data_IF_840594061289
#
_entry.id   IF_840594061289
#
_cell.length_a   1.000
_cell.length_b   1.000
_cell.length_c   1.000
_cell.angle_alpha   90.00
_cell.angle_beta   90.00
_cell.angle_gamma   90.00
#
_symmetry.space_group_name_H-M   'P 1'
#
loop_
_entity.id
_entity.type
_entity.pdbx_description
1 polymer ?
#
# COMPACT_ATOMS: atom_id res chain seq x y z
N UNK A 1 10.41 -13.67 10.50
CA UNK A 1 10.27 -14.43 9.61
C UNK A 1 9.79 -14.05 8.35
N UNK A 2 11.17 -14.16 7.57
CA UNK A 2 11.17 -13.75 6.07
C UNK A 2 9.45 -14.77 5.71
N UNK A 3 8.83 -14.16 5.06
CA UNK A 3 7.52 -14.47 4.68
C UNK A 3 7.60 -15.16 2.82
N UNK A 4 8.91 -14.52 2.31
CA UNK A 4 9.47 -14.51 1.39
C UNK A 4 10.13 -16.16 1.23
N UNK A 5 10.38 -16.65 2.42
CA UNK A 5 11.43 -17.97 2.16
C UNK A 5 9.99 -19.20 2.36
N UNK A 6 8.56 -19.12 2.69
CA UNK A 6 7.69 -20.08 2.52
C UNK A 6 7.18 -20.39 1.23
N UNK A 7 7.86 -19.62 0.41
CA UNK A 7 7.60 -20.12 -1.38
C UNK A 7 8.46 -20.85 -1.66
N UNK A 8 8.69 -22.37 -1.10
CA UNK A 8 9.99 -22.59 -1.10
C UNK A 8 9.52 -23.96 -2.77
N UNK A 9 9.90 -23.44 -3.72
CA UNK A 9 10.64 -24.33 -4.59
C UNK A 9 10.92 -25.36 -4.38
N UNK A 10 10.06 -26.60 -4.56
CA UNK A 10 9.83 -28.41 -3.96
C UNK A 10 11.17 -28.64 -5.49
N UNK A 11 12.22 -29.02 -4.79
CA UNK A 11 12.39 -30.04 -5.89
C UNK A 11 12.50 -31.18 -5.48
N UNK A 12 11.82 -32.18 -6.51
CA UNK A 12 11.39 -33.80 -5.96
C UNK A 12 11.91 -34.47 -7.07
N UNK A 13 13.46 -34.82 -6.29
CA UNK A 13 14.28 -35.50 -6.98
C UNK A 13 13.55 -37.16 -6.80
N UNK A 14 13.82 -37.65 -8.36
CA UNK A 14 13.63 -39.18 -8.32
C UNK A 14 14.79 -39.58 -8.58
N UNK A 15 14.98 -40.65 -7.91
CA UNK A 15 16.34 -41.61 -8.75
C UNK A 15 15.86 -42.94 -8.63
N UNK A 16 16.78 -43.22 -10.23
CA UNK A 16 16.59 -44.91 -10.65
C UNK A 16 17.50 -45.73 -10.35
N UNK A 17 17.91 -46.84 -10.10
CA UNK A 17 18.86 -47.48 -9.85
C UNK A 17 18.61 -48.71 -10.29
N UNK A 18 19.93 -49.10 -11.41
CA UNK A 18 19.39 -50.42 -12.09
C UNK A 18 20.24 -51.19 -11.61
N UNK A 19 20.03 -52.22 -10.82
CA UNK A 19 21.28 -53.02 -10.37
C UNK A 19 21.45 -54.72 -11.77
N UNK A 20 23.14 -54.86 -12.11
CA UNK A 20 22.61 -55.99 -12.94
C UNK A 20 24.15 -56.45 -12.41
N UNK A 21 24.44 -58.20 -13.01
CA UNK A 21 25.06 -58.70 -12.58
C UNK A 21 26.23 -59.11 -14.31
N UNK A 22 27.14 -58.32 -14.01
CA UNK A 22 28.59 -58.12 -14.82
C UNK A 22 29.56 -58.72 -14.58
N UNK A 23 30.18 -59.98 -15.16
CA UNK A 23 31.18 -60.65 -15.25
C UNK A 23 31.07 -61.05 -13.44
N UNK A 24 30.06 -61.87 -13.01
CA UNK A 24 29.93 -62.55 -11.50
C UNK A 24 29.94 -61.63 -10.67
N UNK A 25 30.01 -60.16 -11.07
CA UNK A 25 30.19 -59.14 -9.84
C UNK A 25 28.23 -58.49 -10.12
N UNK A 26 28.00 -57.95 -9.01
CA UNK A 26 27.11 -57.08 -8.80
C UNK A 26 27.20 -55.67 -9.23
N UNK A 27 26.74 -55.22 -10.14
CA UNK A 27 26.83 -53.93 -10.29
C UNK A 27 25.46 -52.70 -10.25
N UNK A 28 25.80 -51.77 -9.97
CA UNK A 28 24.47 -50.78 -9.94
C UNK A 28 25.23 -49.33 -10.94
N UNK A 29 23.81 -49.10 -11.67
CA UNK A 29 24.15 -47.34 -12.33
C UNK A 29 22.48 -47.02 -11.87
N UNK A 30 22.50 -45.65 -11.28
CA UNK A 30 21.87 -44.65 -10.99
C UNK A 30 21.67 -43.61 -11.98
N UNK A 31 20.60 -43.20 -12.34
CA UNK A 31 20.27 -41.94 -13.25
C UNK A 31 19.21 -41.31 -11.98
N UNK A 32 19.36 -40.25 -11.86
CA UNK A 32 18.52 -39.07 -11.23
C UNK A 32 17.97 -37.85 -12.02
N UNK A 33 16.59 -37.73 -11.70
CA UNK A 33 16.18 -36.20 -12.42
C UNK A 33 15.36 -35.36 -11.23
N UNK A 34 16.09 -34.37 -11.56
CA UNK A 34 15.27 -33.34 -10.56
C UNK A 34 14.44 -32.62 -11.08
N UNK A 35 13.01 -32.78 -10.74
CA UNK A 35 12.18 -32.00 -11.21
C UNK A 35 11.83 -30.27 -10.22
N UNK A 36 12.26 -29.49 -11.22
CA UNK A 36 12.40 -28.30 -10.41
C UNK A 36 10.71 -27.77 -10.96
N UNK A 37 9.76 -27.55 -9.35
CA UNK A 37 8.79 -26.64 -9.86
C UNK A 37 9.17 -25.06 -9.86
N UNK A 38 9.46 -24.51 -11.27
CA UNK A 38 9.53 -23.22 -10.90
C UNK A 38 8.81 -22.01 -10.54
N UNK A 39 9.39 -21.34 -9.71
CA UNK A 39 8.55 -20.28 -9.03
C UNK A 39 7.67 -19.29 -9.92
N UNK A 40 6.56 -19.17 -10.14
CA UNK A 40 6.12 -18.31 -10.82
C UNK A 40 7.19 -17.03 -11.02
N UNK A 41 6.76 -16.90 -12.78
CA UNK A 41 7.62 -16.01 -12.81
C UNK A 41 7.60 -14.29 -12.75
N UNK A 42 6.32 -13.95 -11.88
CA UNK A 42 5.94 -12.95 -11.61
C UNK A 42 5.15 -13.18 -10.34
N UNK A 43 5.47 -12.02 -9.53
CA UNK A 43 5.07 -12.02 -8.26
C UNK A 43 4.60 -10.77 -7.78
N UNK A 44 3.40 -10.30 -6.99
CA UNK A 44 2.92 -9.24 -6.75
C UNK A 44 2.24 -9.03 -5.03
N UNK A 45 2.49 -8.04 -4.67
CA UNK A 45 2.01 -7.63 -2.93
C UNK A 45 2.27 -6.83 -2.76
N UNK A 46 0.74 -5.93 -1.60
CA UNK A 46 0.84 -5.36 -1.14
C UNK A 46 2.28 -4.98 -0.14
N UNK A 47 2.41 -3.71 -0.02
CA UNK A 47 3.79 -3.53 1.20
C UNK A 47 3.64 -2.47 2.27
N UNK A 48 2.40 -1.66 1.57
CA UNK A 48 2.11 -0.86 2.51
C UNK A 48 0.76 -0.19 2.34
N UNK A 49 -0.17 0.82 3.00
CA UNK A 49 -1.28 1.36 2.72
C UNK A 49 -1.48 2.68 3.28
N UNK A 50 -1.34 3.79 3.11
CA UNK A 50 -2.07 5.08 3.88
C UNK A 50 -3.10 5.62 4.11
N UNK A 51 -4.07 5.20 4.87
CA UNK A 51 -5.18 5.47 3.98
C UNK A 51 -5.80 7.07 4.39
N UNK A 52 -4.87 7.88 4.97
CA UNK A 52 -5.87 9.38 4.69
C UNK A 52 -4.98 10.12 3.93
N UNK A 53 -4.38 9.34 2.59
CA UNK A 53 -3.63 9.81 1.97
C UNK A 53 -3.80 9.28 0.38
N UNK A 54 -4.67 8.41 0.69
CA UNK A 54 -5.37 7.27 -0.62
C UNK A 54 -4.35 6.69 -1.32
N UNK A 55 -2.84 6.04 -0.92
CA UNK A 55 -1.70 5.64 -1.11
C UNK A 55 -1.64 4.15 -1.02
N UNK A 56 -0.85 3.46 -1.75
CA UNK A 56 -1.28 1.91 -1.90
C UNK A 56 0.47 1.40 -2.78
N UNK A 57 1.36 1.11 -1.61
CA UNK A 57 2.61 0.80 -2.00
C UNK A 57 2.57 -0.70 -2.25
N UNK A 58 3.22 -1.01 -3.80
CA UNK A 58 3.37 -2.48 -4.05
C UNK A 58 4.82 -2.94 -4.28
N UNK A 59 5.18 -4.25 -4.58
CA UNK A 59 6.23 -4.38 -4.58
C UNK A 59 6.10 -5.57 -5.96
N UNK A 60 6.71 -5.27 -7.48
CA UNK A 60 6.74 -6.88 -8.18
C UNK A 60 7.85 -7.38 -7.90
N UNK A 61 7.77 -8.79 -7.93
CA UNK A 61 9.08 -9.60 -7.46
C UNK A 61 9.16 -10.43 -8.93
N UNK A 62 10.07 -10.18 -10.07
CA UNK A 62 10.28 -11.04 -11.22
C UNK A 62 11.47 -11.83 -11.21
N UNK A 63 10.88 -13.24 -11.33
CA UNK A 63 12.09 -14.41 -11.33
C UNK A 63 12.88 -14.22 -12.53
N UNK A 64 13.48 -14.17 -12.73
CA UNK A 64 15.16 -14.05 -13.96
C UNK A 64 14.89 -15.49 -14.52
N UNK A 65 15.06 -16.58 -13.19
CA UNK A 65 15.39 -17.87 -12.99
C UNK A 65 14.04 -18.48 -14.17
N UNK A 66 13.20 -18.03 -14.01
CA UNK A 66 12.21 -18.83 -14.34
C UNK A 66 11.47 -18.26 -15.88
N UNK A 67 12.49 -17.74 -16.10
CA UNK A 67 12.45 -17.19 -17.87
C UNK A 67 13.89 -17.85 -18.80
N UNK A 68 13.71 -18.32 -20.23
CA UNK A 68 14.74 -18.06 -20.85
C UNK A 68 15.35 -17.22 -21.57
N UNK A 69 16.18 -16.94 -20.51
CA UNK A 69 16.43 -14.88 -21.43
C UNK A 69 18.18 -15.35 -22.08
N UNK A 70 18.04 -15.03 -23.07
CA UNK A 70 19.56 -15.12 -23.84
C UNK A 70 20.29 -13.45 -23.77
N UNK A 71 19.60 -12.57 -23.63
CA UNK A 71 20.14 -11.02 -23.35
C UNK A 71 19.62 -10.73 -24.91
N UNK A 72 19.24 -8.90 -24.84
CA UNK A 72 18.72 -8.17 -25.78
C UNK A 72 17.67 -8.30 -25.70
N UNK A 73 16.52 -9.04 -25.22
CA UNK A 73 15.26 -8.98 -24.90
C UNK A 73 14.75 -7.86 -23.95
N UNK A 74 13.43 -7.50 -23.79
CA UNK A 74 13.02 -7.09 -23.03
C UNK A 74 11.59 -7.48 -22.20
N UNK A 75 12.39 -6.89 -20.70
CA UNK A 75 11.43 -7.65 -20.38
C UNK A 75 10.21 -6.75 -19.25
N UNK A 76 8.71 -7.01 -19.75
CA UNK A 76 7.94 -5.70 -19.54
C UNK A 76 6.63 -6.34 -18.61
N UNK A 77 7.01 -5.71 -17.50
CA UNK A 77 5.66 -6.03 -16.68
C UNK A 77 4.48 -4.45 -16.86
N UNK A 78 3.44 -4.88 -17.22
CA UNK A 78 1.87 -4.15 -18.01
C UNK A 78 1.24 -4.10 -16.51
N UNK A 79 1.15 -3.45 -15.71
CA UNK A 79 0.45 -3.12 -14.36
C UNK A 79 -0.84 -2.07 -14.70
N UNK A 80 -2.06 -2.91 -14.92
CA UNK A 80 -3.40 -2.39 -14.96
C UNK A 80 -3.80 -1.21 -13.59
N UNK A 81 -3.64 -0.63 -13.48
CA UNK A 81 -3.94 -0.11 -12.25
C UNK A 81 -5.72 0.44 -11.73
N UNK A 82 -5.93 -0.17 -10.45
CA UNK A 82 -7.81 0.03 -10.30
C UNK A 82 -8.02 1.06 -10.59
N UNK A 83 -9.36 1.63 -11.36
CA UNK A 83 -10.09 2.70 -11.63
C UNK A 83 -9.87 3.69 -10.39
N UNK A 84 -9.66 4.82 -11.12
CA UNK A 84 -9.12 6.24 -9.55
C UNK A 84 -8.37 6.39 -9.17
N UNK A 85 -6.94 5.45 -9.78
CA UNK A 85 -6.02 5.34 -9.02
C UNK A 85 -4.55 5.74 -10.50
N UNK A 86 -3.82 6.42 -9.76
CA UNK A 86 -2.63 6.69 -10.87
C UNK A 86 -0.97 6.28 -9.75
N UNK A 87 0.08 6.39 -10.87
CA UNK A 87 1.25 5.75 -10.14
C UNK A 87 1.50 7.36 -9.83
N UNK A 88 1.82 7.51 -8.01
CA UNK A 88 2.29 8.44 -7.61
C UNK A 88 3.82 9.01 -7.95
N UNK A 89 3.74 10.61 -7.96
CA UNK A 89 4.85 11.07 -8.15
C UNK A 89 6.62 10.70 -7.32
N UNK A 90 6.30 9.47 -6.47
CA UNK A 90 6.83 8.91 -5.26
C UNK A 90 7.89 8.04 -6.10
N UNK A 91 9.35 8.21 -5.51
CA UNK A 91 10.19 7.52 -6.12
C UNK A 91 9.86 5.84 -6.78
N UNK A 92 10.26 5.20 -8.02
CA UNK A 92 10.08 3.93 -8.59
C UNK A 92 11.61 3.68 -8.03
N UNK A 93 11.43 2.67 -7.14
CA UNK A 93 13.19 1.86 -7.03
C UNK A 93 13.15 0.48 -7.44
N UNK A 94 13.95 0.13 -8.47
CA UNK A 94 14.28 -1.41 -8.69
C UNK A 94 15.76 -1.98 -8.62
N UNK A 95 15.68 -3.25 -7.85
CA UNK A 95 17.06 -3.60 -7.58
C UNK A 95 17.22 -4.82 -7.75
N UNK A 96 18.31 -5.80 -7.97
CA UNK A 96 18.26 -7.02 -8.23
C UNK A 96 18.12 -7.76 -6.44
N UNK A 97 17.54 -8.85 -6.07
CA UNK A 97 17.39 -9.56 -5.16
C UNK A 97 17.94 -11.29 -5.56
N UNK A 98 18.26 -12.09 -4.22
CA UNK A 98 19.07 -12.84 -4.10
C UNK A 98 18.49 -13.88 -3.54
N UNK A 99 17.60 -15.23 -3.59
CA UNK A 99 17.39 -15.87 -2.77
C UNK A 99 18.43 -17.27 -2.85
N UNK A 100 18.61 -17.51 -1.88
CA UNK A 100 19.16 -18.88 -1.96
C UNK A 100 18.60 -19.50 -0.30
N UNK A 101 17.93 -20.92 -1.12
CA UNK A 101 16.85 -21.91 0.06
C UNK A 101 18.07 -23.06 0.54
N UNK A 102 18.88 -22.98 -0.31
CA UNK A 102 20.02 -23.91 0.32
C UNK A 102 20.39 -23.37 1.78
N UNK A 103 20.84 -22.05 2.02
CA UNK A 103 21.39 -21.26 2.61
C UNK A 103 20.87 -20.82 3.35
N UNK A 104 19.37 -21.00 3.32
CA UNK A 104 18.36 -19.90 3.91
C UNK A 104 18.67 -18.64 4.16
N UNK A 105 19.03 -17.83 2.73
CA UNK A 105 19.42 -16.82 2.87
C UNK A 105 18.89 -16.08 1.85
N UNK A 106 18.35 -14.93 1.91
CA UNK A 106 17.79 -13.95 0.63
C UNK A 106 17.87 -12.47 0.89
N UNK A 107 17.86 -11.74 0.22
CA UNK A 107 18.27 -10.23 0.42
C UNK A 107 19.09 -9.56 -0.86
N UNK A 108 19.09 -8.17 -1.11
CA UNK A 108 19.30 -7.20 -1.88
C UNK A 108 20.47 -7.55 -2.14
N UNK A 109 21.25 -7.64 -3.60
CA UNK A 109 22.29 -8.06 -3.86
C UNK A 109 23.20 -6.87 -3.67
N UNK A 110 23.20 -5.68 -3.75
CA UNK A 110 24.10 -5.20 -3.39
C UNK A 110 24.45 -5.02 -1.96
N UNK A 111 23.83 -5.69 -1.25
CA UNK A 111 24.28 -5.91 0.40
C UNK A 111 24.89 -7.39 0.39
N UNK A 112 24.77 -8.14 -0.44
CA UNK A 112 25.22 -9.72 -0.44
C UNK A 112 25.88 -10.22 -2.27
N UNK A 113 26.72 -8.70 -2.35
CA UNK A 113 27.51 -8.97 -3.44
C UNK A 113 28.33 -10.06 -3.93
N UNK A 114 29.01 -10.76 -2.75
CA UNK A 114 29.59 -11.60 -2.70
C UNK A 114 29.02 -13.09 -3.60
N UNK A 115 27.63 -13.01 -3.63
CA UNK A 115 26.66 -13.82 -5.01
C UNK A 115 27.10 -13.63 -6.45
N UNK A 116 27.54 -12.41 -6.35
CA UNK A 116 28.15 -12.01 -7.81
C UNK A 116 29.00 -12.53 -8.21
N UNK A 117 29.92 -13.60 -7.75
CA UNK A 117 31.27 -14.07 -7.78
C UNK A 117 32.30 -12.94 -8.51
N UNK A 118 32.22 -11.90 -8.22
CA UNK A 118 32.97 -10.67 -8.97
C UNK A 118 32.74 -10.12 -10.19
N UNK A 119 31.61 -10.56 -10.33
CA UNK A 119 31.17 -9.82 -11.31
C UNK A 119 30.46 -8.68 -10.70
N UNK A 120 29.91 -8.09 -12.22
CA UNK A 120 29.88 -6.32 -12.06
C UNK A 120 28.08 -6.54 -11.77
N UNK A 121 27.57 -5.73 -10.66
CA UNK A 121 26.68 -5.88 -10.39
C UNK A 121 25.76 -4.71 -11.55
N UNK A 122 25.26 -4.93 -12.54
CA UNK A 122 24.81 -3.81 -13.91
C UNK A 122 23.82 -3.11 -13.64
N UNK A 123 23.11 -1.87 -13.55
CA UNK A 123 22.00 -1.35 -13.59
C UNK A 123 21.19 -1.25 -14.35
N UNK A 124 19.60 -1.97 -13.76
CA UNK A 124 18.90 -2.20 -14.00
C UNK A 124 18.38 -1.61 -15.26
N UNK A 125 18.58 -0.21 -15.56
CA UNK A 125 18.11 0.69 -16.55
C UNK A 125 16.26 0.57 -16.94
N UNK A 126 15.77 0.57 -15.62
CA UNK A 126 14.31 0.10 -15.58
C UNK A 126 13.98 1.40 -16.18
N UNK A 127 12.67 1.68 -17.37
CA UNK A 127 12.07 2.42 -17.72
C UNK A 127 10.73 2.03 -17.59
N UNK A 128 9.93 3.80 -17.37
CA UNK A 128 8.43 3.34 -16.26
C UNK A 128 7.63 4.50 -17.93
N UNK A 129 6.70 3.98 -17.52
CA UNK A 129 5.50 5.26 -18.42
C UNK A 129 4.16 4.73 -17.66
N UNK A 130 3.04 5.43 -17.79
CA UNK A 130 1.61 5.24 -17.35
C UNK A 130 1.01 5.61 -18.69
N UNK A 131 0.26 4.78 -18.92
CA UNK A 131 -1.07 5.27 -20.43
C UNK A 131 -2.43 4.78 -19.87
N UNK A 132 -3.26 5.34 -20.19
CA UNK A 132 -4.61 4.86 -19.57
C UNK A 132 -5.32 4.07 -18.85
N UNK A 133 -4.47 3.95 -17.37
CA UNK A 133 -4.45 3.55 -16.56
C UNK A 133 -3.41 2.24 -16.66
N UNK A 134 -2.49 1.96 -17.32
CA UNK A 134 -1.37 0.74 -17.56
C UNK A 134 -0.28 1.32 -17.15
N UNK A 135 0.34 1.05 -15.57
CA UNK A 135 1.47 1.42 -15.58
C UNK A 135 2.42 0.29 -15.93
N UNK A 136 3.61 0.63 -17.25
CA UNK A 136 4.43 -0.20 -17.92
C UNK A 136 5.72 -0.06 -17.24
N UNK A 137 6.32 -0.90 -16.16
CA UNK A 137 7.54 -1.10 -16.06
C UNK A 137 8.59 -2.02 -17.00
N UNK A 138 9.73 -1.56 -17.86
CA UNK A 138 10.47 -2.30 -18.99
C UNK A 138 11.93 -2.63 -18.24
N UNK A 139 11.87 -3.75 -18.58
CA UNK A 139 14.03 -3.68 -18.23
C UNK A 139 14.40 -4.22 -19.38
N UNK A 140 15.42 -3.86 -19.91
CA UNK A 140 16.13 -3.96 -20.96
C UNK A 140 17.13 -5.60 -20.48
N UNK A 141 16.98 -6.54 -21.12
CA UNK A 141 18.34 -7.59 -20.49
C UNK A 141 19.29 -7.40 -21.35
N UNK A 142 20.34 -6.97 -20.74
CA UNK A 142 21.68 -7.19 -20.99
C UNK A 142 22.45 -8.30 -20.96
N UNK A 143 23.27 -8.30 -21.99
CA UNK A 143 24.48 -9.39 -21.91
C UNK A 143 25.22 -9.19 -20.35
N UNK A 144 25.26 -8.34 -19.48
CA UNK A 144 26.14 -8.60 -18.13
C UNK A 144 24.72 -8.99 -17.34
N UNK A 145 23.19 -8.67 -17.58
CA UNK A 145 22.50 -9.69 -16.91
C UNK A 145 23.08 -10.83 -16.96
N UNK A 146 22.84 -11.35 -17.97
CA UNK A 146 23.13 -12.60 -18.03
C UNK A 146 24.74 -13.57 -17.52
N UNK A 147 25.35 -13.09 -17.61
CA UNK A 147 26.87 -12.76 -17.08
C UNK A 147 26.54 -12.53 -15.64
N UNK A 148 25.52 -12.01 -15.00
CA UNK A 148 25.37 -11.53 -13.32
C UNK A 148 24.71 -13.54 -13.24
N UNK A 149 23.58 -13.32 -13.74
CA UNK A 149 23.00 -15.03 -13.14
C UNK A 149 23.35 -15.73 -13.47
N UNK A 150 24.85 -16.37 -13.96
CA UNK A 150 25.78 -17.31 -14.40
C UNK A 150 26.31 -17.49 -13.09
N UNK A 151 27.13 -15.81 -12.77
CA UNK A 151 27.95 -15.96 -11.96
C UNK A 151 27.37 -16.52 -10.20
N UNK A 152 26.21 -15.83 -10.52
CA UNK A 152 25.55 -16.04 -9.39
C UNK A 152 25.32 -17.44 -8.87
N UNK A 153 24.62 -18.00 -10.37
CA UNK A 153 24.52 -20.02 -10.61
C UNK A 153 25.51 -20.82 -10.09
N UNK A 154 26.80 -20.16 -10.30
CA UNK A 154 28.37 -20.72 -10.52
C UNK A 154 28.62 -20.47 -9.01
N UNK A 155 27.94 -19.77 -8.28
CA UNK A 155 28.60 -19.23 -7.14
C UNK A 155 27.74 -19.97 -5.86
N UNK A 156 26.47 -20.88 -6.39
CA UNK A 156 25.21 -21.61 -5.22
C UNK A 156 24.69 -21.88 -6.17
N UNK A 157 24.79 -23.39 -6.57
CA UNK A 157 23.54 -23.39 -7.59
C UNK A 157 22.01 -23.81 -6.73
N UNK A 158 21.06 -23.14 -7.47
CA UNK A 158 19.83 -23.23 -7.09
C UNK A 158 19.57 -21.99 -6.36
N UNK A 159 20.76 -21.13 -6.48
CA UNK A 159 20.31 -19.62 -5.86
C UNK A 159 19.10 -18.50 -6.96
N UNK A 160 17.94 -18.24 -7.06
CA UNK A 160 17.35 -17.53 -7.33
C UNK A 160 17.74 -15.97 -7.90
N UNK A 161 17.44 -15.77 -8.82
CA UNK A 161 17.93 -14.47 -8.88
C UNK A 161 16.60 -12.96 -9.63
N UNK A 162 15.90 -12.83 -8.45
CA UNK A 162 15.18 -11.40 -9.25
C UNK A 162 15.51 -10.40 -9.51
N UNK A 163 14.33 -9.57 -9.94
CA UNK A 163 14.08 -8.19 -9.96
C UNK A 163 12.91 -7.69 -9.01
N UNK A 164 13.47 -6.82 -8.01
CA UNK A 164 11.98 -6.10 -7.15
C UNK A 164 11.73 -4.86 -7.59
N UNK A 165 10.88 -4.53 -8.23
CA UNK A 165 10.09 -3.26 -8.48
C UNK A 165 9.41 -2.77 -7.15
N UNK A 166 9.81 -1.70 -6.73
CA UNK A 166 8.95 -1.42 -5.64
C UNK A 166 8.16 0.24 -5.88
N UNK A 167 7.10 0.57 -5.89
CA UNK A 167 6.41 2.13 -6.04
C UNK A 167 5.22 1.88 -5.79
N UNK A 168 4.37 3.08 -5.45
CA UNK A 168 3.16 3.54 -4.86
C UNK A 168 2.20 3.86 -6.04
N UNK A 169 0.91 3.98 -5.70
CA UNK A 169 -0.17 4.15 -6.30
C UNK A 169 -0.55 5.44 -4.96
N UNK A 170 -1.78 6.38 -5.66
CA UNK A 170 -2.23 7.25 -5.00
C UNK A 170 -3.62 7.45 -5.80
N UNK A 171 -4.95 7.43 -5.03
CA UNK A 171 -6.27 7.96 -5.69
C UNK A 171 -5.96 9.08 -6.31
N UNK A 172 -6.74 9.78 -7.17
CA UNK A 172 -6.91 10.70 -8.17
C UNK A 172 -6.89 11.98 -7.81
N UNK A 173 -8.00 11.43 -6.86
CA UNK A 173 -8.72 12.48 -5.90
C UNK A 173 -9.21 12.16 -4.72
N UNK A 174 -8.98 12.55 -3.77
CA UNK A 174 -8.99 12.66 -2.31
C UNK A 174 -10.10 13.26 -2.33
N UNK A 175 -10.74 14.08 -2.86
CA UNK A 175 -12.24 14.84 -2.11
C UNK A 175 -13.17 13.31 -2.36
N UNK A 176 -13.06 13.07 -3.52
CA UNK A 176 -13.91 12.03 -4.83
C UNK A 176 -13.58 10.49 -3.70
N UNK A 177 -12.46 10.18 -2.98
CA UNK A 177 -12.24 9.29 -1.84
C UNK A 177 -12.90 9.30 -0.62
N UNK A 178 -12.44 10.93 -0.09
CA UNK A 178 -13.14 11.42 1.07
C UNK A 178 -14.90 11.19 0.84
N UNK A 179 -15.99 10.88 -0.04
CA UNK A 179 -17.18 11.40 -0.33
C UNK A 179 -17.14 10.06 -0.25
N UNK A 180 -16.53 8.87 -0.79
CA UNK A 180 -17.03 7.47 -0.57
C UNK A 180 -16.36 6.41 0.63
N UNK A 181 -16.37 7.05 1.43
CA UNK A 181 -15.90 6.87 2.94
C UNK A 181 -14.75 5.45 3.01
N UNK A 182 -14.75 4.09 2.02
CA UNK A 182 -13.53 3.55 1.62
C UNK A 182 -14.36 3.02 0.16
N UNK A 183 -13.03 2.23 -0.18
CA UNK A 183 -12.99 1.35 -1.23
C UNK A 183 -11.98 0.56 -1.42
N UNK A 184 -12.13 -0.46 -2.38
CA UNK A 184 -11.40 -1.65 -2.44
C UNK A 184 -10.99 -1.68 -3.83
N UNK A 185 -10.17 -1.58 -4.07
CA UNK A 185 -9.12 -1.61 -4.98
C UNK A 185 -8.24 -2.69 -5.72
N UNK A 186 -8.38 -3.64 -6.55
CA UNK A 186 -7.24 -4.54 -6.87
C UNK A 186 -6.47 -4.03 -8.25
N UNK A 187 -5.88 -4.15 -7.86
CA UNK A 187 -4.23 -4.39 -8.82
C UNK A 187 -3.88 -5.30 -9.47
N UNK A 188 -3.80 -5.43 -10.96
CA UNK A 188 -3.45 -6.44 -11.73
C UNK A 188 -2.57 -6.47 -12.54
N UNK A 189 -1.20 -6.89 -12.52
CA UNK A 189 0.18 -7.27 -13.54
C UNK A 189 0.46 -8.42 -14.13
N UNK A 190 0.55 -7.85 -15.42
CA UNK A 190 1.07 -9.38 -16.08
C UNK A 190 2.65 -9.10 -16.71
N UNK A 191 3.32 -10.07 -16.79
CA UNK A 191 4.57 -10.41 -17.65
C UNK A 191 4.69 -10.62 -18.87
N UNK A 192 5.57 -9.76 -19.70
CA UNK A 192 5.91 -10.54 -20.95
C UNK A 192 7.08 -9.62 -21.41
N UNK A 193 7.65 -10.66 -21.74
CA UNK A 193 9.23 -10.63 -23.01
C UNK A 193 8.79 -10.47 -24.76
N UNK A 194 9.58 -9.37 -24.73
CA UNK A 194 8.65 -8.57 -25.73
C UNK A 194 7.44 -8.55 -25.91
N UNK A 195 6.62 -9.14 -27.15
CA UNK A 195 5.30 -9.01 -26.97
C UNK A 195 4.62 -9.85 -26.88
N UNK A 196 5.19 -11.12 -25.87
CA UNK A 196 4.73 -12.43 -25.65
C UNK A 196 4.80 -12.20 -24.41
N UNK A 197 2.99 -12.65 -23.38
CA UNK A 197 2.86 -12.95 -22.20
C UNK A 197 3.56 -13.86 -21.52
N UNK A 198 4.12 -13.67 -20.61
CA UNK A 198 4.82 -15.01 -20.14
C UNK A 198 4.18 -15.50 -18.18
N UNK A 199 3.26 -16.47 -18.26
CA UNK A 199 2.43 -16.96 -17.34
C UNK A 199 1.01 -16.53 -17.02
N UNK A 200 0.57 -16.14 -15.89
CA UNK A 200 -0.64 -15.82 -15.87
C UNK A 200 -0.59 -14.55 -15.22
N UNK A 201 -1.59 -13.28 -15.47
CA UNK A 201 -1.68 -12.30 -14.73
C UNK A 201 -1.82 -12.66 -12.96
N UNK A 202 -1.10 -11.60 -12.53
CA UNK A 202 -0.96 -11.73 -10.86
C UNK A 202 -1.58 -10.32 -10.47
N UNK A 203 -2.37 -10.62 -9.26
CA UNK A 203 -3.56 -9.69 -8.70
C UNK A 203 -3.36 -9.58 -7.18
N UNK A 204 -3.35 -8.40 -7.08
CA UNK A 204 -3.61 -8.14 -5.58
C UNK A 204 -5.05 -7.34 -5.12
N UNK A 205 -5.63 -7.06 -3.97
CA UNK A 205 -6.56 -6.47 -3.52
C UNK A 205 -6.72 -5.77 -1.97
N UNK A 206 -6.92 -4.80 -2.00
CA UNK A 206 -6.70 -4.03 -0.43
C UNK A 206 -7.68 -2.91 -0.81
N UNK A 207 -7.97 -2.75 0.81
CA UNK A 207 -9.21 -1.69 0.75
C UNK A 207 -8.42 -0.15 1.83
N UNK A 208 -8.65 0.81 1.18
CA UNK A 208 -8.45 1.81 1.69
C UNK A 208 -9.49 2.30 2.97
N UNK A 209 -9.49 3.23 3.79
CA UNK A 209 -10.45 4.33 4.20
C UNK A 209 -9.86 5.70 4.33
N UNK A 210 -11.28 5.74 3.42
CA UNK A 210 -10.70 7.76 3.22
C UNK A 210 -10.72 8.08 4.64
N UNK A 211 -10.48 9.57 4.89
CA UNK A 211 -10.08 10.64 5.59
C UNK A 211 -11.41 10.82 6.28
N UNK A 212 -11.77 10.56 8.08
CA UNK A 212 -13.25 11.18 8.08
C UNK A 212 -13.34 12.53 7.72
N UNK A 213 -13.96 12.47 6.96
CA UNK A 213 -15.16 14.14 7.20
C UNK A 213 -15.45 14.62 8.23
N UNK A 214 -15.75 13.91 9.26
CA UNK A 214 -15.65 14.10 10.69
C UNK A 214 -15.74 13.62 11.74
N UNK A 215 -15.12 14.20 13.35
CA UNK A 215 -14.73 13.23 14.28
C UNK A 215 -15.10 14.49 15.55
N UNK A 216 -15.15 14.00 16.43
CA UNK A 216 -15.93 14.16 17.83
C UNK A 216 -15.14 13.71 18.99
N UNK A 217 -14.40 14.89 19.90
CA UNK A 217 -14.21 14.44 20.77
C UNK A 217 -14.70 15.45 21.87
N UNK A 218 -14.13 14.64 23.43
CA UNK A 218 -15.04 15.71 24.13
C UNK A 218 -14.80 15.17 25.80
N UNK A 219 -14.64 16.21 26.62
CA UNK A 219 -14.57 15.67 28.26
C UNK A 219 -16.08 15.67 29.21
N UNK A 220 -15.92 15.20 29.91
CA UNK A 220 -16.55 15.08 30.47
C UNK A 220 -16.33 14.89 32.42
N UNK A 221 -16.88 16.74 32.60
CA UNK A 221 -16.70 16.64 34.07
C UNK A 221 -17.50 16.40 35.21
N UNK A 222 -17.52 14.57 35.51
CA UNK A 222 -18.20 14.28 36.13
C UNK A 222 -18.20 14.53 38.16
N UNK A 223 -16.97 14.90 37.90
CA UNK A 223 -16.50 14.70 39.47
C UNK A 223 -16.71 16.06 40.25
N UNK A 224 -17.22 16.07 41.47
CA UNK A 224 -16.97 17.35 42.23
C UNK A 224 -16.09 17.22 43.32
N UNK A 225 -14.85 18.02 43.17
CA UNK A 225 -13.71 18.64 44.02
C UNK A 225 -14.36 19.12 44.92
N UNK A 226 -14.41 18.50 46.46
CA UNK A 226 -14.75 19.02 47.87
C UNK A 226 -13.39 19.84 48.35
N UNK A 227 -12.01 20.21 47.78
CA UNK A 227 -11.09 20.53 48.12
C UNK A 227 -12.03 22.00 48.03
N UNK A 228 -11.19 23.05 49.41
CA UNK A 228 -11.46 23.99 49.79
C UNK A 228 -10.73 25.20 48.66
N UNK A 229 -11.52 25.92 48.22
CA UNK A 229 -10.97 26.61 46.96
C UNK A 229 -11.32 26.17 45.33
N UNK A 230 -11.10 24.62 45.41
CA UNK A 230 -11.59 24.13 43.90
C UNK A 230 -12.53 25.06 43.07
N UNK A 231 -12.05 24.63 41.97
CA UNK A 231 -13.30 25.22 41.11
C UNK A 231 -13.90 24.19 40.06
N UNK A 232 -14.98 23.82 40.80
CA UNK A 232 -16.16 23.12 40.04
C UNK A 232 -17.13 23.80 39.52
N UNK A 233 -16.98 25.15 38.79
CA UNK A 233 -17.88 25.66 37.49
C UNK A 233 -18.17 24.36 36.56
N UNK A 234 -17.45 23.62 36.33
CA UNK A 234 -17.83 22.98 34.95
C UNK A 234 -18.38 21.63 35.51
N UNK A 235 -18.50 21.49 36.96
CA UNK A 235 -19.07 20.23 37.61
C UNK A 235 -20.18 20.01 36.58
N UNK A 236 -20.41 18.65 36.29
CA UNK A 236 -21.69 18.01 35.80
C UNK A 236 -21.77 18.81 34.61
N UNK A 237 -20.64 19.01 33.85
CA UNK A 237 -20.75 19.50 32.13
C UNK A 237 -20.19 18.38 31.34
N UNK A 238 -20.31 18.48 30.11
CA UNK A 238 -19.76 17.94 29.17
C UNK A 238 -19.14 19.16 28.15
N UNK A 239 -17.99 18.94 27.70
CA UNK A 239 -17.60 20.08 26.58
C UNK A 239 -16.88 19.19 25.13
N UNK A 240 -17.44 19.39 24.04
CA UNK A 240 -17.43 18.85 22.82
C UNK A 240 -16.73 19.37 21.49
N UNK A 241 -15.59 18.96 21.06
CA UNK A 241 -14.72 19.46 20.12
C UNK A 241 -15.14 18.93 18.52
N UNK A 242 -15.79 19.38 17.92
CA UNK A 242 -16.32 18.45 16.74
C UNK A 242 -15.77 18.84 15.37
N UNK A 243 -14.90 18.51 14.34
CA UNK A 243 -13.58 18.72 13.25
C UNK A 243 -14.71 18.13 12.39
N UNK A 244 -14.69 19.17 11.40
CA UNK A 244 -15.76 19.61 9.70
C UNK A 244 -14.61 19.02 8.76
N UNK A 245 -15.08 19.03 7.87
CA UNK A 245 -14.20 18.54 6.72
C UNK A 245 -12.48 18.83 7.10
N UNK A 246 -12.00 18.06 7.66
CA UNK A 246 -10.53 18.31 7.78
C UNK A 246 -9.34 18.60 6.62
N UNK A 247 -10.11 18.49 5.58
CA UNK A 247 -9.56 17.99 4.42
C UNK A 247 -9.69 19.42 3.56
N UNK A 248 -10.35 19.97 3.96
CA UNK A 248 -10.76 21.10 2.97
C UNK A 248 -12.06 21.42 1.73
N UNK A 249 -12.30 19.99 1.45
CA UNK A 249 -12.61 19.59 0.68
C UNK A 249 -13.77 20.12 -0.22
N UNK A 250 -14.35 19.97 -1.51
CA UNK A 250 -15.56 20.79 -2.07
C UNK A 250 -16.02 19.50 -1.71
N UNK A 251 -16.96 19.47 -1.21
CA UNK A 251 -18.24 18.25 -1.02
C UNK A 251 -19.60 18.36 -1.35
N UNK A 252 -19.95 19.59 -1.60
CA UNK A 252 -21.04 20.42 -2.11
C UNK A 252 -21.25 21.14 -3.37
N UNK A 253 -21.27 20.49 -4.63
CA UNK A 253 -20.79 21.25 -5.92
C UNK A 253 -21.54 22.85 -5.61
N UNK A 254 -21.13 23.74 -6.15
CA UNK A 254 -21.39 25.39 -6.35
C UNK A 254 -21.24 25.97 -4.82
N UNK A 255 -22.28 26.82 -4.55
CA UNK A 255 -22.24 27.69 -3.62
C UNK A 255 -23.05 26.79 -2.20
N UNK A 256 -22.73 25.65 -2.55
CA UNK A 256 -23.73 24.72 -1.42
C UNK A 256 -23.12 24.75 0.00
N UNK A 257 -23.84 24.58 1.01
CA UNK A 257 -23.09 24.38 2.30
C UNK A 257 -23.46 23.09 2.75
N UNK A 258 -22.40 22.94 3.92
CA UNK A 258 -22.38 21.14 4.48
C UNK A 258 -23.56 21.63 5.61
N UNK A 259 -24.20 20.01 6.04
CA UNK A 259 -25.22 20.32 7.08
C UNK A 259 -24.34 19.42 8.19
N UNK A 260 -24.40 19.43 9.28
CA UNK A 260 -23.26 18.95 10.45
C UNK A 260 -24.74 19.00 11.28
N UNK A 261 -25.22 17.36 11.87
CA UNK A 261 -25.99 17.48 12.87
C UNK A 261 -25.06 16.84 14.37
N UNK A 262 -25.29 17.64 15.20
CA UNK A 262 -25.09 16.89 16.78
C UNK A 262 -26.13 16.32 17.55
N UNK A 263 -26.24 14.95 18.00
CA UNK A 263 -27.43 14.65 19.10
C UNK A 263 -26.55 14.07 20.24
N UNK A 264 -27.12 14.96 21.23
CA UNK A 264 -27.02 14.65 22.53
C UNK A 264 -27.67 13.27 23.49
N UNK A 265 -27.39 12.40 23.92
CA UNK A 265 -27.96 11.50 25.17
C UNK A 265 -29.23 13.05 25.73
N UNK A 266 -30.11 12.06 26.15
CA UNK A 266 -31.38 13.08 27.04
C UNK A 266 -30.86 13.59 28.34
N UNK A 267 -29.79 12.92 28.90
CA UNK A 267 -29.18 13.47 30.51
C UNK A 267 -28.79 14.79 30.29
N UNK A 268 -28.72 14.97 28.84
CA UNK A 268 -27.60 16.75 28.51
C UNK A 268 -28.76 17.52 27.71
N UNK A 269 -28.56 19.15 28.23
CA UNK A 269 -28.91 19.89 27.19
C UNK A 269 -27.82 20.75 26.49
N UNK A 270 -28.43 21.60 25.90
CA UNK A 270 -27.10 22.05 25.33
C UNK A 270 -27.21 23.96 25.86
N UNK A 271 -25.80 24.28 26.11
CA UNK A 271 -25.75 25.49 26.20
C UNK A 271 -25.48 26.64 24.74
N UNK A 272 -26.59 26.70 24.20
CA UNK A 272 -26.75 27.55 22.76
C UNK A 272 -25.58 28.65 22.96
N UNK A 273 -24.70 29.33 24.02
CA UNK A 273 -24.22 30.79 24.49
C UNK A 273 -22.81 30.58 24.02
N UNK A 274 -22.31 29.09 24.44
CA UNK A 274 -20.99 28.39 24.76
C UNK A 274 -20.54 27.96 23.13
N UNK A 275 -21.35 27.88 22.15
CA UNK A 275 -21.03 27.02 21.02
C UNK A 275 -20.91 28.33 19.97
N UNK A 276 -19.03 27.91 19.71
CA UNK A 276 -18.49 28.68 18.95
C UNK A 276 -17.80 28.27 17.46
N UNK A 277 -17.74 29.05 16.12
CA UNK A 277 -17.17 27.98 15.24
C UNK A 277 -15.72 28.67 14.42
N UNK A 278 -14.91 27.48 13.96
CA UNK A 278 -14.07 28.31 13.81
C UNK A 278 -13.32 27.43 12.08
N UNK A 279 -12.80 28.55 11.73
CA UNK A 279 -11.87 28.19 10.31
C UNK A 279 -10.63 27.85 10.68
N UNK A 280 -9.76 26.68 10.17
CA UNK A 280 -8.66 26.11 10.86
C UNK A 280 -8.23 25.95 9.49
N UNK A 281 -6.80 26.88 9.43
CA UNK A 281 -5.97 26.99 8.40
C UNK A 281 -4.44 26.76 8.28
N UNK A 282 -3.51 26.14 8.67
CA UNK A 282 -2.63 25.79 8.84
C UNK A 282 -2.32 25.94 10.28
N UNK A 283 -3.41 25.18 11.42
CA UNK A 283 -3.20 25.32 12.57
C UNK A 283 -3.55 26.34 13.23
N UNK A 284 -3.67 27.84 12.60
CA UNK A 284 -4.47 29.05 13.32
C UNK A 284 -6.12 28.68 13.25
N UNK A 285 -6.74 29.41 14.15
CA UNK A 285 -8.35 29.29 14.29
C UNK A 285 -8.21 30.60 14.20
N UNK A 286 -9.20 30.52 13.07
CA UNK A 286 -10.29 32.03 13.07
C UNK A 286 -11.75 32.28 13.22
N UNK A 287 -12.30 32.68 14.23
CA UNK A 287 -14.04 32.88 14.29
C UNK A 287 -14.31 32.94 13.87
N UNK A 288 -15.92 31.82 13.26
CA UNK A 288 -16.89 32.29 12.20
C UNK A 288 -17.70 33.06 13.00
N UNK A 289 -18.80 34.25 12.50
CA UNK A 289 -19.57 34.43 12.69
C UNK A 289 -21.18 34.03 12.84
N UNK A 290 -21.67 33.56 13.92
CA UNK A 290 -23.05 33.33 13.59
C UNK A 290 -24.19 33.86 12.93
N UNK A 291 -24.56 33.46 12.21
CA UNK A 291 -26.02 33.94 11.69
C UNK A 291 -25.41 34.82 10.22
N UNK A 292 -24.29 34.87 9.98
CA UNK A 292 -23.56 35.21 8.58
C UNK A 292 -22.52 34.48 8.11
N UNK A 293 -21.88 33.54 9.00
CA UNK A 293 -20.67 32.50 7.95
C UNK A 293 -21.65 31.34 8.18
N UNK A 294 -21.97 31.03 9.16
CA UNK A 294 -22.84 29.84 9.53
C UNK A 294 -24.02 29.82 10.47
N UNK A 295 -25.00 28.73 10.24
CA UNK A 295 -26.07 29.33 11.13
C UNK A 295 -26.23 27.59 11.75
N UNK A 296 -27.32 27.53 13.37
CA UNK A 296 -26.97 26.66 14.11
C UNK A 296 -28.54 26.78 14.68
N UNK A 297 -29.14 25.59 15.10
CA UNK A 297 -30.50 25.09 15.21
C UNK A 297 -30.59 24.35 16.06
N UNK A 298 -31.38 24.43 16.97
CA UNK A 298 -31.79 23.48 17.94
C UNK A 298 -33.08 22.93 17.76
N UNK A 299 -33.07 21.35 17.74
CA UNK A 299 -34.38 20.79 17.10
C UNK A 299 -34.68 19.84 18.62
N UNK A 300 -35.64 20.58 19.69
CA UNK A 300 -35.63 20.14 21.09
C UNK A 300 -36.57 18.53 21.09
N UNK A 301 -37.32 17.83 19.95
CA UNK A 301 -37.88 16.16 19.80
C UNK A 301 -36.36 15.63 19.57
N UNK A 302 -35.83 15.68 19.01
CA UNK A 302 -34.51 14.86 18.91
C UNK A 302 -33.53 15.06 19.90
N UNK A 303 -33.07 16.30 20.03
CA UNK A 303 -32.30 16.62 21.70
C UNK A 303 -31.26 16.67 20.26
N UNK A 304 -30.96 17.48 19.12
CA UNK A 304 -29.94 17.83 18.08
C UNK A 304 -29.32 19.11 17.92
N UNK A 305 -28.31 19.17 17.76
CA UNK A 305 -28.68 20.62 16.86
C UNK A 305 -27.78 20.37 15.22
N UNK A 306 -28.30 21.31 14.57
CA UNK A 306 -28.11 21.07 13.24
C UNK A 306 -27.07 22.45 12.61
N UNK A 307 -26.34 22.23 12.25
CA UNK A 307 -25.39 23.37 11.41
C UNK A 307 -25.52 23.63 10.04
N UNK A 308 -25.41 24.57 9.78
CA UNK A 308 -25.61 25.27 7.79
C UNK A 308 -24.38 25.76 8.22
N UNK A 309 -22.83 24.96 7.83
CA UNK A 309 -21.81 25.21 7.41
C UNK A 309 -21.00 25.73 6.13
N UNK A 310 -19.97 26.45 5.81
CA UNK A 310 -19.71 26.30 4.64
C UNK A 310 -18.88 25.82 3.90
N UNK A 311 -19.00 25.16 2.88
CA UNK A 311 -18.39 24.29 2.22
C UNK A 311 -16.80 24.40 1.80
N UNK A 312 -15.63 23.65 1.43
CA UNK A 312 -14.51 23.91 1.07
C UNK A 312 -13.61 24.72 2.05
N UNK A 313 -14.05 24.09 3.96
CA UNK A 313 -13.34 24.30 4.83
C UNK A 313 -13.08 23.52 5.58
N UNK A 314 -12.01 23.64 6.32
CA UNK A 314 -11.61 22.77 7.37
C UNK A 314 -12.35 23.53 8.35
N UNK A 315 -13.39 23.22 9.66
CA UNK A 315 -13.81 23.57 10.64
C UNK A 315 -13.79 22.80 11.92
N UNK A 316 -13.59 23.47 12.61
CA UNK A 316 -13.99 23.37 14.33
C UNK A 316 -15.01 23.84 14.90
N UNK A 317 -15.46 23.15 15.62
CA UNK A 317 -16.62 23.37 16.93
C UNK A 317 -16.92 23.04 17.90
N UNK A 318 -16.63 23.99 19.14
CA UNK A 318 -17.11 23.85 20.13
C UNK A 318 -17.86 24.30 21.07
#
# INVERSE_FOLDING_TARGET
LDTDLNQVQRNFKNVATIYYSANGKEESKSGEDIYKNPLPPLNKTVTAKVDETGKISYMLDVSLNSMALSGGESVTIADTLPTDMKLSSSMITAYFYVRDVAHNTAGKLSDMSYYAGGATIPNIGLQTSETNGIASFTIPVTADYIALMNAIDNYSAGTETHIRIEYTTEVTSLEDFAKKGSETFTNSAQLKIGSTNVGTPVSTTTTLKAPALVSKDGVFYGTYDNTTGADNSKYNTAEYTIEVNKGAYDLVPGDGKLTAVDKLGTAFSYNMQSIKVYEVNGGTETPLTSGTDYTVSYDGSSNSLRFELPDSKYLKIT
#
